data_IF_345786555337
#
_entry.id   IF_345786555337
#
_cell.length_a   1.000
_cell.length_b   1.000
_cell.length_c   1.000
_cell.angle_alpha   90.00
_cell.angle_beta   90.00
_cell.angle_gamma   90.00
#
_symmetry.space_group_name_H-M   'P 1'
#
loop_
_entity.id
_entity.type
_entity.pdbx_description
1 polymer ?
#
# COMPACT_ATOMS: atom_id res chain seq x y z
N UNK A 1 -49.29 31.17 21.28
CA UNK A 1 -49.63 30.11 21.46
C UNK A 1 -48.42 28.93 20.89
N UNK A 2 -47.55 28.37 21.99
CA UNK A 2 -46.35 28.00 21.79
C UNK A 2 -46.91 26.29 21.86
N UNK A 3 -46.27 26.13 20.72
CA UNK A 3 -46.12 24.01 20.66
C UNK A 3 -44.47 24.23 20.79
N UNK A 4 -44.39 23.64 22.29
CA UNK A 4 -43.08 22.59 22.39
C UNK A 4 -43.30 21.26 21.77
N UNK A 5 -42.30 21.04 20.95
CA UNK A 5 -42.18 19.65 20.43
C UNK A 5 -40.98 18.89 20.98
N UNK A 6 -41.28 18.30 22.12
CA UNK A 6 -39.92 17.63 22.80
C UNK A 6 -39.34 16.09 21.96
N UNK A 7 -38.17 16.01 22.60
CA UNK A 7 -37.98 15.09 22.24
C UNK A 7 -37.58 14.61 20.94
N UNK A 8 -36.03 15.13 19.96
CA UNK A 8 -35.72 14.35 19.30
C UNK A 8 -34.23 13.89 19.97
N UNK A 9 -34.37 12.51 20.03
CA UNK A 9 -33.13 12.04 20.54
C UNK A 9 -31.86 12.39 19.15
N UNK A 10 -30.93 12.67 19.12
CA UNK A 10 -30.10 12.63 17.66
C UNK A 10 -29.22 11.31 18.27
N UNK A 11 -29.93 10.57 17.35
CA UNK A 11 -29.55 9.31 17.25
C UNK A 11 -28.20 9.30 16.64
N UNK A 12 -26.85 9.56 17.07
CA UNK A 12 -25.70 9.55 16.66
C UNK A 12 -26.03 7.74 16.26
N UNK A 13 -26.32 8.00 14.62
CA UNK A 13 -25.66 6.58 14.18
C UNK A 13 -24.62 6.04 13.81
N UNK A 14 -23.88 5.42 14.79
CA UNK A 14 -22.56 5.05 14.35
C UNK A 14 -22.45 4.27 13.40
N UNK A 15 -22.27 5.11 12.09
CA UNK A 15 -21.72 3.85 10.80
C UNK A 15 -20.75 3.56 11.02
N UNK A 16 -21.24 2.12 10.95
CA UNK A 16 -19.39 0.99 11.28
C UNK A 16 -19.06 1.18 10.26
N UNK A 17 -18.08 1.86 9.86
CA UNK A 17 -16.97 2.08 8.45
C UNK A 17 -16.35 0.81 8.46
N UNK A 18 -17.18 0.53 7.11
CA UNK A 18 -16.56 -1.00 6.83
C UNK A 18 -14.75 -0.93 6.84
N UNK A 19 -14.30 -2.10 7.26
CA UNK A 19 -12.88 -1.72 7.88
C UNK A 19 -12.13 -2.72 6.91
N UNK A 20 -11.11 -2.62 6.54
CA UNK A 20 -10.17 -3.51 5.57
C UNK A 20 -8.88 -4.13 6.04
N UNK A 21 -8.81 -5.07 6.08
CA UNK A 21 -6.83 -5.81 6.15
C UNK A 21 -6.38 -5.22 5.14
N UNK A 22 -5.11 -4.83 5.60
CA UNK A 22 -3.99 -4.78 4.20
C UNK A 22 -2.41 -5.25 4.88
N UNK A 23 -1.66 -5.30 4.18
CA UNK A 23 -0.16 -5.78 4.32
C UNK A 23 0.63 -4.68 4.01
N UNK A 24 1.47 -4.53 4.93
CA UNK A 24 2.88 -3.33 4.68
C UNK A 24 4.39 -3.78 5.40
N UNK A 25 5.16 -3.91 4.14
CA UNK A 25 6.74 -4.43 4.73
C UNK A 25 6.98 -2.58 5.37
N UNK A 26 7.55 -2.47 6.86
CA UNK A 26 8.41 -1.18 6.93
C UNK A 26 9.71 -1.43 7.56
N UNK A 27 10.55 -0.67 8.12
CA UNK A 27 11.52 -0.70 8.81
C UNK A 27 11.35 0.33 10.09
N UNK A 28 10.39 0.95 10.07
CA UNK A 28 10.59 1.23 11.36
C UNK A 28 9.38 0.64 12.26
N UNK A 29 9.76 0.57 13.48
CA UNK A 29 9.43 0.08 14.63
C UNK A 29 7.58 0.66 14.97
N UNK A 30 7.18 -0.19 14.78
CA UNK A 30 5.70 0.09 15.52
C UNK A 30 4.69 -1.21 16.08
N UNK A 31 4.41 -0.70 17.22
CA UNK A 31 3.52 -1.89 17.81
C UNK A 31 1.84 -2.11 17.80
N UNK A 32 1.23 -3.29 18.04
CA UNK A 32 -0.63 -3.04 18.10
C UNK A 32 -0.78 -1.97 18.64
N UNK A 33 -1.59 -1.28 18.19
CA UNK A 33 -2.76 -0.30 17.96
C UNK A 33 -1.95 1.17 17.83
N UNK A 34 -0.67 1.26 17.03
CA UNK A 34 -0.44 2.54 16.59
C UNK A 34 -0.81 2.44 15.51
N UNK A 35 -0.66 4.02 14.87
CA UNK A 35 -1.20 4.80 13.80
C UNK A 35 0.31 4.59 12.84
N UNK A 36 0.17 4.20 11.46
CA UNK A 36 1.19 4.26 10.24
C UNK A 36 1.00 4.85 9.24
N UNK A 37 1.44 6.61 9.31
CA UNK A 37 1.23 6.88 8.39
C UNK A 37 2.81 6.72 7.16
N UNK A 38 2.27 7.51 6.18
CA UNK A 38 3.84 7.67 4.78
C UNK A 38 4.87 7.32 5.66
N UNK A 39 5.60 6.86 4.63
CA UNK A 39 7.32 6.89 5.03
C UNK A 39 7.88 7.40 4.02
N UNK A 40 6.98 8.01 3.25
CA UNK A 40 7.66 8.90 2.11
C UNK A 40 8.35 8.02 1.09
N UNK A 41 7.97 6.85 0.78
CA UNK A 41 8.05 5.51 0.33
C UNK A 41 8.35 5.94 -1.52
N UNK A 42 7.58 6.70 -2.19
CA UNK A 42 7.75 7.32 -3.23
C UNK A 42 8.31 8.97 -3.49
N UNK A 43 8.99 9.20 -2.59
CA UNK A 43 9.66 10.55 -2.64
C UNK A 43 10.35 10.53 -3.75
N UNK A 44 10.84 11.14 -4.62
CA UNK A 44 11.31 11.28 -5.70
C UNK A 44 12.69 11.54 -5.18
N UNK A 45 13.66 11.84 -4.17
CA UNK A 45 14.85 11.65 -3.39
C UNK A 45 14.76 10.21 -2.45
N UNK A 46 14.18 8.97 -2.87
CA UNK A 46 14.11 8.16 -2.58
C UNK A 46 14.19 6.92 -3.53
N UNK A 47 13.61 7.13 -4.78
CA UNK A 47 13.38 6.32 -5.84
C UNK A 47 15.15 6.04 -6.71
N UNK A 48 15.16 4.27 -7.02
CA UNK A 48 16.30 4.48 -7.59
C UNK A 48 15.96 5.21 -9.12
N UNK A 49 16.99 5.59 -9.50
CA UNK A 49 17.00 5.96 -11.38
C UNK A 49 16.67 4.98 -12.01
N UNK A 50 15.99 4.26 -12.12
CA UNK A 50 15.20 3.01 -13.14
C UNK A 50 14.05 3.50 -12.90
N UNK A 51 13.44 3.87 -11.65
CA UNK A 51 11.78 3.94 -11.01
C UNK A 51 11.47 5.10 -11.60
N UNK A 52 12.45 6.38 -11.66
CA UNK A 52 12.04 7.56 -11.52
C UNK A 52 11.39 7.92 -13.12
N UNK A 53 11.64 7.47 -13.89
CA UNK A 53 10.79 7.71 -15.56
C UNK A 53 9.19 7.52 -15.32
N UNK A 54 9.26 6.19 -14.69
CA UNK A 54 7.87 5.56 -14.41
C UNK A 54 6.86 6.41 -13.26
N UNK A 55 7.80 6.42 -12.23
CA UNK A 55 6.94 7.24 -11.03
C UNK A 55 6.54 8.79 -11.90
N UNK A 56 7.38 9.56 -12.22
CA UNK A 56 7.04 10.53 -13.07
C UNK A 56 5.92 10.65 -13.58
N UNK A 57 5.21 9.66 -14.89
CA UNK A 57 4.93 9.37 -15.63
C UNK A 57 3.11 8.83 -14.59
N UNK A 58 3.13 8.36 -13.98
CA UNK A 58 2.02 8.44 -12.93
C UNK A 58 1.98 9.45 -12.21
N UNK A 59 3.00 10.12 -11.86
CA UNK A 59 2.71 11.46 -11.29
C UNK A 59 1.90 12.50 -11.99
N UNK A 60 2.20 12.68 -13.10
CA UNK A 60 1.83 13.70 -13.79
C UNK A 60 0.06 12.98 -14.84
N UNK A 61 -0.01 11.81 -14.92
CA UNK A 61 -1.20 11.18 -15.71
C UNK A 61 -2.55 10.99 -15.07
N UNK A 62 -1.95 10.79 -13.34
CA UNK A 62 -3.25 10.57 -12.49
C UNK A 62 -4.07 11.74 -11.82
N UNK A 63 -4.90 11.93 -11.69
CA UNK A 63 -5.78 12.99 -10.97
C UNK A 63 -5.16 13.14 -9.65
N UNK A 64 -4.60 13.89 -9.23
CA UNK A 64 -3.89 14.88 -7.91
C UNK A 64 -2.22 13.39 -7.74
N UNK A 65 -1.79 12.59 -9.19
CA UNK A 65 -1.11 11.96 -9.24
C UNK A 65 0.57 12.28 -7.93
N UNK A 66 0.68 13.44 -8.08
CA UNK A 66 2.03 13.74 -7.42
C UNK A 66 1.41 13.83 -6.03
N UNK A 67 0.45 14.39 -5.33
CA UNK A 67 0.09 14.46 -4.04
C UNK A 67 -0.23 12.83 -3.44
N UNK A 68 -1.09 11.90 -4.14
CA UNK A 68 -1.48 10.57 -4.16
C UNK A 68 -0.42 9.38 -4.03
N UNK A 69 0.60 9.70 -4.92
CA UNK A 69 1.89 8.63 -4.49
C UNK A 69 3.06 9.47 -3.92
N UNK A 70 3.11 10.66 -3.52
CA UNK A 70 4.31 11.00 -2.27
C UNK A 70 3.78 10.80 -1.08
N UNK A 71 2.38 10.86 -1.02
CA UNK A 71 1.75 11.67 1.03
C UNK A 71 0.90 10.26 1.20
N UNK A 72 1.32 8.80 0.10
CA UNK A 72 0.71 7.89 0.55
C UNK A 72 0.97 6.77 1.42
N UNK A 73 0.72 5.99 2.18
CA UNK A 73 0.98 4.58 2.93
C UNK A 73 0.81 3.72 1.81
N UNK A 74 1.32 3.31 1.05
CA UNK A 74 1.52 1.93 0.56
C UNK A 74 1.46 0.55 0.94
N UNK A 75 0.27 -0.17 0.87
CA UNK A 75 0.00 -1.14 1.46
C UNK A 75 -0.43 -2.28 0.24
N UNK A 76 -0.37 -3.67 0.80
CA UNK A 76 -0.91 -4.92 0.01
C UNK A 76 -1.87 -5.17 0.22
N UNK A 77 -2.73 -5.62 -0.72
CA UNK A 77 -4.16 -6.18 -0.38
C UNK A 77 -3.70 -7.60 0.05
N UNK A 78 -3.36 -8.18 -0.35
CA UNK A 78 -2.62 -9.43 -0.62
C UNK A 78 -1.62 -9.88 0.48
N UNK A 79 -2.04 -11.15 1.37
CA UNK A 79 -0.85 -11.30 2.41
C UNK A 79 0.09 -12.04 1.52
N UNK A 80 0.07 -12.53 0.59
CA UNK A 80 0.78 -13.64 0.09
C UNK A 80 2.07 -13.00 -0.84
N UNK A 81 1.89 -11.55 -1.12
CA UNK A 81 2.28 -10.41 -1.93
C UNK A 81 2.97 -9.74 -0.77
N UNK A 82 2.55 -9.40 -0.10
CA UNK A 82 3.24 -8.76 1.07
C UNK A 82 4.13 -9.80 1.58
N UNK A 83 3.85 -10.86 2.06
CA UNK A 83 5.19 -11.91 2.66
C UNK A 83 5.92 -12.21 1.93
N UNK A 84 6.20 -12.52 0.57
CA UNK A 84 7.18 -12.66 -1.00
C UNK A 84 7.68 -11.42 -1.10
N UNK A 85 7.18 -10.40 -0.93
CA UNK A 85 8.07 -8.94 -0.79
C UNK A 85 8.94 -8.74 0.31
N UNK A 86 8.54 -9.42 1.80
CA UNK A 86 8.55 -8.97 2.74
C UNK A 86 10.11 -10.12 3.13
N UNK A 87 10.29 -11.35 1.99
CA UNK A 87 11.55 -11.87 2.46
C UNK A 87 12.30 -11.21 1.27
N UNK A 88 11.86 -10.74 0.60
CA UNK A 88 13.41 -9.99 -0.05
C UNK A 88 13.95 -8.25 0.13
N UNK A 89 13.12 -7.96 1.70
CA UNK A 89 13.94 -7.19 2.14
C UNK A 89 14.48 -7.08 3.80
N UNK A 90 15.58 -7.24 3.70
CA UNK A 90 16.74 -7.53 5.06
C UNK A 90 15.91 -6.22 5.68
N UNK A 91 16.35 -6.64 7.09
CA UNK A 91 15.79 -5.55 8.19
C UNK A 91 14.79 -4.85 7.96
N UNK A 92 13.92 -5.13 7.61
CA UNK A 92 12.16 -4.83 7.91
C UNK A 92 11.53 -5.38 8.55
N UNK A 93 10.04 -5.36 8.97
CA UNK A 93 9.14 -6.04 9.38
C UNK A 93 7.73 -6.22 8.42
N UNK A 94 7.23 -7.33 8.69
CA UNK A 94 5.63 -7.21 8.15
C UNK A 94 4.78 -7.19 8.89
N UNK A 95 3.41 -6.04 8.75
CA UNK A 95 2.57 -5.50 9.44
C UNK A 95 1.20 -5.97 8.62
N UNK A 96 0.25 -6.67 9.87
CA UNK A 96 -0.82 -6.85 9.66
C UNK A 96 -1.06 -5.11 9.97
N UNK A 97 -2.34 -4.69 9.14
CA UNK A 97 -2.85 -3.26 9.18
C UNK A 97 -4.37 -3.32 8.78
N UNK A 98 -4.68 -2.04 9.81
CA UNK A 98 -6.43 -2.61 9.83
C UNK A 98 -6.56 -0.78 8.94
N UNK A 99 -7.46 -0.94 8.45
CA UNK A 99 -7.72 0.54 7.65
C UNK A 99 -9.17 0.84 8.00
N UNK A 100 -9.93 2.22 7.94
CA UNK A 100 -10.62 2.81 7.79
C UNK A 100 -11.28 2.88 5.76
N UNK A 101 -12.29 2.79 5.22
CA UNK A 101 -12.59 3.15 4.10
C UNK A 101 -12.41 4.17 3.70
N UNK A 102 -12.64 5.05 4.28
CA UNK A 102 -12.13 6.47 3.82
C UNK A 102 -10.98 7.11 4.16
N UNK A 103 -10.09 5.91 4.59
CA UNK A 103 -8.98 6.47 4.71
C UNK A 103 -8.23 6.00 3.20
N UNK A 104 -8.85 5.21 2.53
CA UNK A 104 -8.82 4.80 1.07
C UNK A 104 -8.22 6.06 0.39
N UNK A 105 -7.28 6.03 -0.74
CA UNK A 105 -7.13 7.12 -1.44
C UNK A 105 -6.93 6.36 -2.85
N UNK A 106 -6.54 5.47 -2.99
CA UNK A 106 -6.89 4.63 -4.09
C UNK A 106 -6.36 3.39 -4.47
N UNK A 107 -6.96 2.17 -5.11
CA UNK A 107 -6.62 0.97 -5.68
C UNK A 107 -5.94 0.65 -6.59
N UNK A 108 -4.56 -0.17 -6.91
CA UNK A 108 -3.99 -0.35 -8.40
C UNK A 108 -3.53 -1.50 -8.48
N UNK A 109 -3.46 -1.75 -9.28
CA UNK A 109 -2.52 -3.27 -9.70
C UNK A 109 -1.19 -2.66 -10.40
N UNK A 110 -0.34 -3.29 -9.50
CA UNK A 110 0.97 -2.51 -9.45
C UNK A 110 1.77 -3.61 -10.88
N UNK A 111 1.20 -4.42 -11.20
CA UNK A 111 1.58 -4.61 -12.92
C UNK A 111 1.39 -3.78 -13.83
N UNK A 112 0.51 -2.90 -14.33
CA UNK A 112 0.38 -1.68 -14.94
C UNK A 112 1.93 -0.50 -14.90
N UNK A 113 1.92 -0.55 -13.22
CA UNK A 113 3.30 -0.25 -13.32
C UNK A 113 4.63 -0.40 -13.46
N UNK A 114 4.42 -2.02 -13.44
CA UNK A 114 5.63 -2.44 -13.84
C UNK A 114 5.56 -2.16 -15.95
N UNK A 115 4.43 -2.62 -16.20
CA UNK A 115 4.49 -2.53 -18.18
C UNK A 115 4.49 -1.07 -18.51
N UNK A 116 4.40 -0.38 -17.69
CA UNK A 116 4.71 0.97 -17.83
C UNK A 116 6.29 1.43 -17.67
N UNK A 117 6.96 0.96 -17.29
CA UNK A 117 8.31 0.69 -17.11
C UNK A 117 9.03 0.09 -17.73
N UNK A 118 8.77 -0.89 -18.35
CA UNK A 118 9.12 -1.77 -19.53
C UNK A 118 8.67 -1.06 -20.54
N UNK A 119 7.39 -0.40 -21.08
CA UNK A 119 7.14 0.60 -22.35
C UNK A 119 7.93 1.96 -22.35
N UNK A 120 8.36 2.55 -21.29
CA UNK A 120 9.42 3.56 -21.32
C UNK A 120 10.86 2.90 -21.24
N UNK A 121 11.69 2.23 -21.06
CA UNK A 121 12.96 1.65 -21.11
C UNK A 121 12.39 1.04 -22.64
N UNK A 122 11.39 0.70 -23.46
CA UNK A 122 11.29 0.44 -24.92
C UNK A 122 11.15 1.36 -25.60
N UNK A 123 11.50 2.95 -25.28
CA UNK A 123 11.16 4.05 -25.68
C UNK A 123 9.60 4.69 -26.17
N UNK A 124 8.75 3.97 -26.16
CA UNK A 124 6.97 3.51 -26.15
C UNK A 124 6.60 4.45 -25.18
N UNK A 125 4.98 5.13 -25.04
CA UNK A 125 4.37 5.88 -24.66
C UNK A 125 3.95 5.15 -23.77
N UNK A 126 3.71 5.12 -21.96
CA UNK A 126 3.44 4.29 -20.65
C UNK A 126 1.98 4.87 -20.92
N UNK A 127 1.02 5.42 -21.66
CA UNK A 127 0.00 5.99 -21.57
C UNK A 127 -1.59 4.96 -21.10
N UNK A 128 -2.05 4.06 -21.61
CA UNK A 128 -2.46 3.29 -21.12
C UNK A 128 -2.27 2.14 -20.73
N UNK A 129 -0.80 2.34 -19.87
CA UNK A 129 -0.82 1.99 -18.35
C UNK A 129 -1.24 2.58 -17.41
N UNK A 130 -0.51 3.69 -17.17
CA UNK A 130 -1.02 4.66 -16.47
C UNK A 130 -2.25 4.95 -16.63
N UNK A 131 -3.14 4.95 -17.51
CA UNK A 131 -4.51 5.28 -17.55
C UNK A 131 -4.86 3.78 -17.13
N UNK A 132 -4.92 2.85 -17.58
CA UNK A 132 -5.25 1.58 -16.81
C UNK A 132 -5.28 1.27 -15.22
N UNK A 133 -4.15 1.69 -14.68
CA UNK A 133 -4.19 1.79 -13.40
C UNK A 133 -4.53 3.06 -12.71
N UNK A 134 -4.88 4.21 -13.44
CA UNK A 134 -5.61 5.04 -12.48
C UNK A 134 -6.85 5.03 -12.13
N UNK A 135 -7.43 4.18 -13.05
CA UNK A 135 -9.74 3.47 -13.38
C UNK A 135 -9.44 2.21 -12.26
N UNK A 136 -8.10 1.15 -12.20
CA UNK A 136 -8.12 0.19 -11.01
C UNK A 136 -8.52 -0.78 -11.96
N UNK A 137 -8.31 -0.82 -13.52
CA UNK A 137 -8.31 -1.90 -14.12
C UNK A 137 -7.16 -2.83 -13.33
N UNK A 138 -7.88 -4.31 -14.01
CA UNK A 138 -6.83 -5.70 -13.44
C UNK A 138 -6.21 -5.82 -14.83
N UNK A 139 -4.86 -6.12 -14.49
CA UNK A 139 -3.96 -6.26 -15.43
C UNK A 139 -4.21 -7.85 -16.16
N UNK A 140 -5.06 -8.00 -17.12
CA UNK A 140 -5.31 -9.27 -17.56
C UNK A 140 -4.10 -9.27 -18.61
N UNK A 141 -2.78 -10.16 -18.22
CA UNK A 141 -2.46 -10.87 -19.27
C UNK A 141 -2.02 -12.44 -19.20
N UNK A 142 -2.69 -13.01 -19.25
CA UNK A 142 -2.67 -14.38 -19.42
C UNK A 142 -3.39 -15.21 -17.89
N UNK A 143 -3.85 -16.07 -17.67
CA UNK A 143 -4.65 -16.99 -16.81
C UNK A 143 -3.37 -17.56 -15.67
N UNK A 144 -2.49 -17.45 -15.77
CA UNK A 144 -1.42 -17.66 -14.86
C UNK A 144 -0.98 -16.31 -13.89
N UNK A 145 -1.34 -15.41 -14.21
CA UNK A 145 -0.90 -14.29 -13.75
C UNK A 145 -1.84 -14.06 -12.66
N UNK A 146 -1.30 -13.72 -11.03
CA UNK A 146 -1.82 -13.03 -10.48
C UNK A 146 -2.03 -11.41 -10.12
N UNK A 147 -3.16 -10.59 -9.51
CA UNK A 147 -2.93 -9.41 -9.71
C UNK A 147 -2.13 -8.90 -8.67
N UNK A 148 -1.28 -8.01 -8.68
CA UNK A 148 -0.22 -7.70 -7.25
C UNK A 148 -1.39 -6.35 -6.92
N UNK A 149 -2.08 -6.00 -6.52
CA UNK A 149 -3.48 -5.38 -5.71
C UNK A 149 -2.77 -4.45 -4.57
N UNK A 150 -2.13 -3.22 -4.92
CA UNK A 150 -1.98 -2.17 -3.84
C UNK A 150 -3.00 -1.21 -3.30
N UNK A 151 -3.13 -0.76 -2.39
CA UNK A 151 -4.12 0.22 -1.95
C UNK A 151 -3.14 1.36 -1.10
N UNK A 152 -3.40 2.34 -1.79
CA UNK A 152 -2.62 3.70 -1.10
C UNK A 152 -3.67 3.74 -0.10
N UNK A 153 -3.27 4.67 1.02
CA UNK A 153 -4.14 4.58 1.99
C UNK A 153 -3.00 5.95 2.72
N UNK A 154 -4.42 7.00 3.64
CA UNK A 154 -3.70 8.37 4.27
C UNK A 154 -3.05 7.56 6.03
N UNK A 155 -3.66 6.93 6.21
CA UNK A 155 -2.98 6.24 7.60
C UNK A 155 -3.59 4.55 7.89
N UNK A 156 -3.41 4.10 8.52
CA UNK A 156 -4.26 2.62 8.60
C UNK A 156 -3.37 2.46 10.57
N UNK A 157 -4.21 1.52 11.54
CA UNK A 157 -3.93 0.75 12.55
C UNK A 157 -2.87 -0.21 12.51
N UNK A 158 -2.08 -0.37 13.26
CA UNK A 158 -1.14 -1.59 13.36
C UNK A 158 -2.14 -2.56 14.41
N UNK A 159 -2.28 -3.61 13.48
CA UNK A 159 -2.78 -5.14 14.24
C UNK A 159 -1.85 -5.98 14.62
N UNK A 160 -1.02 -6.25 14.01
CA UNK A 160 0.13 -7.55 13.80
C UNK A 160 1.33 -6.75 13.71
N UNK A 161 2.17 -7.39 14.25
CA UNK A 161 4.27 -7.16 13.76
C UNK A 161 4.72 -8.82 13.45
N UNK A 162 4.95 -9.23 12.81
CA UNK A 162 5.93 -10.15 11.81
C UNK A 162 6.70 -9.74 12.26
N UNK A 163 8.30 -10.96 12.51
CA UNK A 163 9.77 -10.43 12.55
C UNK A 163 10.11 -11.82 11.87
N UNK A 164 11.42 -11.34 11.13
CA UNK A 164 12.34 -12.84 10.55
C UNK A 164 12.83 -13.44 11.67
N UNK A 165 12.64 -14.81 11.23
CA UNK A 165 13.61 -15.05 12.46
C UNK A 165 15.13 -15.04 12.05
N UNK A 166 15.60 -14.63 12.83
CA UNK A 166 17.27 -14.56 12.48
C UNK A 166 18.00 -16.21 12.45
N UNK A 167 18.84 -16.05 11.31
CA UNK A 167 19.33 -16.88 10.46
C UNK A 167 20.45 -17.18 11.66
N UNK A 168 20.83 -16.86 12.79
CA UNK A 168 21.86 -17.49 14.12
C UNK A 168 21.47 -17.85 15.07
N UNK A 169 20.69 -19.19 14.80
CA UNK A 169 20.73 -19.99 16.04
C UNK A 169 22.36 -20.19 16.03
N UNK A 170 22.55 -20.22 17.29
CA UNK A 170 24.22 -20.95 17.45
C UNK A 170 24.63 -21.95 16.86
N UNK A 171 25.29 -22.30 16.19
CA UNK A 171 26.09 -23.36 15.22
C UNK A 171 26.44 -23.93 16.39
N UNK A 172 26.48 -24.88 17.74
CA UNK A 172 26.61 -25.27 18.74
C UNK A 172 28.12 -26.17 18.35
N UNK A 173 29.33 -25.26 18.58
CA UNK A 173 30.19 -25.42 18.46
C UNK A 173 30.71 -26.85 19.62
N UNK A 174 30.08 -27.69 19.51
CA UNK A 174 30.38 -28.92 20.07
C UNK A 174 32.00 -29.27 20.10
N UNK A 175 32.56 -28.77 21.07
CA UNK A 175 34.05 -29.29 21.47
C UNK A 175 34.46 -30.46 21.78
N UNK A 176 34.38 -31.24 21.16
CA UNK A 176 35.29 -32.19 21.58
C UNK A 176 36.45 -32.80 22.15
#
# INVERSE_FOLDING_TARGET
MYKVLDGGLLGFEWWHMAKKIVWRTDGRLFEPGDEMTSAGDHALTSLNAGHAPTEQAFRDGIPNGHDLRANSLYTWRDESWARWTWDHEPDKFLYKLEIDEDETRHTGDVCWYSAAGTLIGEGKSPAEAVDAYAISQPHIQDQHYKPRVEILVKRATVLERYEKKSRNGPCGLGTG
#
